data_IF_190061642888
#
_entry.id   IF_190061642888
#
_cell.length_a   1.000
_cell.length_b   1.000
_cell.length_c   1.000
_cell.angle_alpha   90.00
_cell.angle_beta   90.00
_cell.angle_gamma   90.00
#
_symmetry.space_group_name_H-M   'P 1'
#
loop_
_entity.id
_entity.type
_entity.pdbx_description
1 polymer ?
#
# COMPACT_ATOMS: atom_id res chain seq x y z
N UNK A 1 -2.50 21.42 -7.93
CA UNK A 1 -2.64 20.12 -8.16
C UNK A 1 -1.95 18.96 -8.23
N UNK A 2 -2.88 17.95 -6.75
CA UNK A 2 -2.02 16.94 -6.25
C UNK A 2 -2.05 15.97 -6.56
N UNK A 3 -3.77 15.57 -6.63
CA UNK A 3 -4.53 14.50 -7.60
C UNK A 3 -4.11 13.65 -8.19
N UNK A 4 -3.23 14.12 -9.54
CA UNK A 4 -2.34 13.39 -10.52
C UNK A 4 -1.33 12.75 -9.86
N UNK A 5 -0.72 13.41 -8.74
CA UNK A 5 0.59 12.89 -8.53
C UNK A 5 0.48 11.52 -7.48
N UNK A 6 -1.13 11.75 -6.73
CA UNK A 6 -0.98 10.42 -5.85
C UNK A 6 -1.81 9.39 -6.16
N UNK A 7 -2.42 9.71 -7.70
CA UNK A 7 -3.12 8.73 -8.47
C UNK A 7 -1.98 7.79 -9.33
N UNK A 8 -1.12 8.48 -9.87
CA UNK A 8 0.26 7.71 -10.45
C UNK A 8 0.67 6.71 -9.45
N UNK A 9 1.23 7.75 -8.66
CA UNK A 9 2.20 6.61 -7.51
C UNK A 9 1.55 5.60 -7.03
N UNK A 10 0.12 5.54 -6.53
CA UNK A 10 -0.68 4.35 -5.91
C UNK A 10 -0.91 3.43 -7.26
N UNK A 11 -0.95 3.74 -8.80
CA UNK A 11 -1.27 3.07 -9.90
C UNK A 11 0.67 2.30 -10.37
N UNK A 12 1.33 3.14 -9.67
CA UNK A 12 2.59 2.55 -9.76
C UNK A 12 3.19 1.61 -8.83
N UNK A 13 2.78 1.71 -7.39
CA UNK A 13 3.06 0.91 -6.60
C UNK A 13 2.37 -0.37 -6.39
N UNK A 14 0.60 -0.59 -6.86
CA UNK A 14 0.12 -1.41 -7.27
C UNK A 14 0.59 -2.65 -8.26
N UNK A 15 1.29 -1.42 -9.90
CA UNK A 15 2.03 -2.42 -10.19
C UNK A 15 3.11 -3.45 -9.73
N UNK A 16 3.83 -2.50 -8.81
CA UNK A 16 4.82 -3.04 -8.32
C UNK A 16 4.67 -4.45 -7.70
N UNK A 17 3.55 -4.09 -6.52
CA UNK A 17 3.45 -4.97 -5.76
C UNK A 17 2.63 -6.69 -6.35
N UNK A 18 1.70 -6.35 -7.56
CA UNK A 18 1.38 -7.13 -8.10
C UNK A 18 2.54 -8.35 -8.75
N UNK A 19 3.94 -7.66 -9.32
CA UNK A 19 4.60 -8.24 -10.00
C UNK A 19 6.03 -8.60 -8.92
N UNK A 20 5.31 -8.20 -7.47
CA UNK A 20 6.39 -9.04 -6.12
C UNK A 20 5.54 -10.25 -5.55
N UNK A 21 4.22 -9.86 -5.99
CA UNK A 21 3.27 -11.43 -5.63
C UNK A 21 4.00 -12.98 -6.54
N UNK A 22 3.43 -12.28 -8.00
CA UNK A 22 4.20 -13.07 -8.98
C UNK A 22 5.28 -13.74 -8.90
N UNK A 23 6.61 -12.67 -8.29
CA UNK A 23 8.08 -13.28 -8.31
C UNK A 23 7.96 -13.99 -6.94
N UNK A 24 7.42 -13.46 -5.87
CA UNK A 24 7.41 -14.82 -4.18
C UNK A 24 6.67 -15.68 -4.83
N UNK A 25 5.70 -16.24 -5.46
CA UNK A 25 4.90 -17.47 -5.61
C UNK A 25 5.66 -17.87 -6.64
N UNK A 26 6.20 -17.57 -7.64
CA UNK A 26 7.32 -18.69 -8.82
C UNK A 26 8.47 -19.02 -7.95
N UNK A 27 9.26 -18.28 -7.43
CA UNK A 27 10.43 -18.35 -6.97
C UNK A 27 10.51 -18.91 -5.73
N UNK A 28 9.06 -19.42 -4.89
CA UNK A 28 8.77 -20.04 -3.37
C UNK A 28 8.95 -19.22 -2.45
N UNK A 29 9.45 -18.16 -2.55
CA UNK A 29 10.01 -17.15 -1.22
C UNK A 29 9.45 -16.97 -0.50
N UNK A 30 9.39 -16.49 0.70
CA UNK A 30 8.40 -16.18 1.73
C UNK A 30 8.51 -14.48 1.95
N UNK A 31 7.05 -14.37 1.08
CA UNK A 31 6.73 -12.98 1.46
C UNK A 31 5.18 -12.26 1.82
N UNK A 32 5.09 -11.45 1.83
CA UNK A 32 3.80 -10.93 2.60
C UNK A 32 2.44 -11.41 1.12
N UNK A 33 2.60 -11.51 -0.22
CA UNK A 33 1.79 -11.47 -1.27
C UNK A 33 1.31 -12.97 -0.98
N UNK A 34 2.19 -13.77 -1.07
CA UNK A 34 2.22 -15.36 -1.26
C UNK A 34 1.27 -15.79 0.40
N UNK A 35 1.70 -14.91 1.30
CA UNK A 35 1.40 -15.16 2.60
C UNK A 35 -0.61 -14.99 2.31
N UNK A 36 -1.09 -13.97 2.13
CA UNK A 36 -2.26 -13.53 1.60
C UNK A 36 -2.49 -14.45 0.68
N UNK A 37 -2.24 -15.09 -0.45
CA UNK A 37 -3.41 -15.62 -1.25
C UNK A 37 -3.16 -17.23 -0.71
N UNK A 38 -2.23 -17.82 0.43
CA UNK A 38 -2.43 -18.58 0.65
C UNK A 38 -2.66 -19.05 1.93
N UNK A 39 -3.59 -17.97 2.58
CA UNK A 39 -4.21 -17.36 3.59
C UNK A 39 -5.82 -17.65 2.80
N UNK A 40 -5.89 -16.60 1.78
CA UNK A 40 -7.15 -16.78 0.91
C UNK A 40 -7.72 -18.34 1.00
N UNK A 41 -7.12 -19.30 0.30
CA UNK A 41 -6.09 -20.56 -0.61
C UNK A 41 -7.50 -21.59 0.55
N UNK A 42 -6.53 -21.00 2.32
CA UNK A 42 -6.90 -21.73 3.58
C UNK A 42 -8.10 -21.42 3.91
N UNK A 43 -8.89 -20.50 3.31
CA UNK A 43 -10.02 -20.17 4.09
C UNK A 43 -9.93 -19.49 5.45
N UNK A 44 -8.58 -19.30 5.51
CA UNK A 44 -8.09 -18.57 7.04
C UNK A 44 -8.65 -17.16 6.98
N UNK A 45 -9.43 -17.00 7.67
CA UNK A 45 -10.23 -15.49 7.80
C UNK A 45 -9.46 -14.43 8.76
N UNK A 46 -9.08 -14.90 9.84
CA UNK A 46 -7.94 -14.21 10.91
C UNK A 46 -7.21 -13.84 10.15
N UNK A 47 -5.76 -14.84 9.06
CA UNK A 47 -5.06 -13.94 8.06
C UNK A 47 -5.77 -12.71 7.74
N UNK A 48 -6.61 -13.37 6.35
CA UNK A 48 -6.56 -12.04 5.78
C UNK A 48 -7.36 -10.72 6.12
N UNK A 49 -7.97 -11.21 7.27
CA UNK A 49 -8.33 -9.46 8.23
C UNK A 49 -7.51 -9.09 8.55
N UNK A 50 -6.40 -10.12 9.32
CA UNK A 50 -5.02 -8.99 9.65
C UNK A 50 -3.75 -8.61 8.56
N UNK A 51 -3.91 -8.95 8.26
CA UNK A 51 -2.87 -8.46 6.21
C UNK A 51 -3.83 -7.22 5.86
N UNK A 52 -5.41 -7.34 5.77
CA UNK A 52 -6.28 -6.09 5.35
C UNK A 52 -6.20 -4.77 6.25
N UNK A 53 -6.23 -5.50 7.69
CA UNK A 53 -5.96 -4.39 8.64
C UNK A 53 -4.58 -3.63 8.71
N UNK A 54 -3.49 -4.50 8.74
CA UNK A 54 -2.01 -3.85 8.31
C UNK A 54 -1.81 -3.03 7.25
N UNK A 55 -2.35 -3.59 6.30
CA UNK A 55 -2.25 -3.12 4.98
C UNK A 55 -3.71 -1.02 5.01
N UNK A 56 -4.14 -1.66 5.41
CA UNK A 56 -5.04 -0.19 5.62
C UNK A 56 -4.30 0.93 6.52
N UNK A 57 -3.86 0.21 7.78
CA UNK A 57 -3.07 1.09 8.66
C UNK A 57 -1.93 1.60 7.98
N UNK A 58 -0.86 1.18 7.32
CA UNK A 58 0.49 1.21 6.52
C UNK A 58 -0.30 2.20 5.30
N UNK A 59 -1.77 2.16 4.71
CA UNK A 59 -2.42 3.64 3.86
C UNK A 59 -2.59 4.57 4.50
N UNK A 60 -2.94 4.56 5.93
CA UNK A 60 -3.59 5.83 6.66
C UNK A 60 -2.08 6.02 7.17
N UNK A 61 -1.43 5.32 7.04
CA UNK A 61 0.25 6.40 8.09
C UNK A 61 1.13 6.77 7.01
N UNK A 62 0.48 6.45 5.54
CA UNK A 62 1.47 7.18 4.47
C UNK A 62 0.80 8.46 3.94
N UNK A 63 -0.71 8.69 3.80
CA UNK A 63 -1.73 9.32 3.45
C UNK A 63 -1.41 10.52 4.78
N UNK A 64 -1.28 10.25 5.95
CA UNK A 64 -0.46 11.34 7.27
C UNK A 64 0.94 11.82 6.89
N UNK A 65 1.68 10.91 6.63
CA UNK A 65 3.56 11.14 6.21
C UNK A 65 3.03 12.35 4.67
N UNK A 66 2.27 11.99 3.71
CA UNK A 66 2.11 12.55 2.66
C UNK A 66 1.50 13.81 3.42
N UNK A 67 0.75 13.81 3.47
CA UNK A 67 -0.24 15.10 4.27
C UNK A 67 1.17 16.19 4.93
N UNK A 68 1.27 15.63 6.19
CA UNK A 68 2.68 16.24 6.77
C UNK A 68 3.82 16.72 5.78
N UNK A 69 3.78 16.02 5.16
CA UNK A 69 5.13 16.20 4.00
C UNK A 69 4.29 17.32 2.97
N UNK A 70 3.14 17.65 2.71
CA UNK A 70 2.48 18.42 1.96
C UNK A 70 2.43 19.93 3.18
N UNK A 71 2.32 19.88 4.10
CA UNK A 71 2.17 20.81 5.06
C UNK A 71 3.37 21.60 5.27
N UNK A 72 4.60 20.98 5.22
CA UNK A 72 5.97 21.39 5.89
C UNK A 72 6.54 21.98 4.44
N UNK A 73 6.41 21.37 3.15
CA UNK A 73 7.01 21.78 1.55
C UNK A 73 6.04 23.03 0.79
N UNK A 74 4.84 22.83 0.88
CA UNK A 74 4.40 24.04 0.69
C UNK A 74 3.75 25.17 1.61
N UNK A 75 4.27 26.29 1.48
CA UNK A 75 4.29 27.45 2.14
C UNK A 75 3.07 28.44 1.66
N UNK A 76 2.22 27.50 0.45
CA UNK A 76 1.53 28.23 -0.51
C UNK A 76 -0.11 27.97 0.47
N UNK A 77 -0.16 26.94 1.34
CA UNK A 77 -1.68 27.22 2.04
C UNK A 77 -1.72 28.41 3.02
N UNK A 78 -0.97 29.26 3.06
CA UNK A 78 -0.99 30.70 3.90
C UNK A 78 -2.21 31.11 2.49
N UNK A 79 -3.71 31.30 3.07
CA UNK A 79 -4.57 31.85 2.89
C UNK A 79 -4.19 33.34 2.45
N UNK A 80 -3.84 33.90 1.13
CA UNK A 80 -4.35 35.31 0.83
C UNK A 80 -4.40 34.75 -0.89
#
# INVERSE_FOLDING_TARGET
ALVPVVTVIGVTTAVLIGGAVVTEIVFNIPGLGRLVISAILRRDYPVVQGVVLVTAAIYVLINLVVDVLYAFIDPRIRYD
#
